data_IF_976050829770
#
_entry.id   IF_976050829770
#
_cell.length_a   1.000
_cell.length_b   1.000
_cell.length_c   1.000
_cell.angle_alpha   90.00
_cell.angle_beta   90.00
_cell.angle_gamma   90.00
#
_symmetry.space_group_name_H-M   'P 1'
#
loop_
_entity.id
_entity.type
_entity.pdbx_description
1 polymer ?
2 polymer ?
3 non-polymer ?
4 non-polymer ?
5 non-polymer ?
6 water ?
#
# COMPACT_ATOMS: atom_id res chain seq x y z
N UNK A 2 -3.61 25.26 -14.78
CA UNK A 2 -2.22 24.86 -14.54
C UNK A 2 -2.15 23.53 -13.82
N UNK A 3 -1.54 22.54 -14.45
CA UNK A 3 -1.47 21.24 -13.81
C UNK A 3 -0.37 21.23 -12.74
N UNK A 4 0.73 22.00 -12.84
CA UNK A 4 1.58 22.11 -11.64
C UNK A 4 0.84 22.66 -10.44
N UNK A 5 -0.06 23.63 -10.64
CA UNK A 5 -0.85 24.13 -9.52
C UNK A 5 -1.75 23.04 -8.93
N UNK A 6 -2.35 22.21 -9.79
CA UNK A 6 -3.16 21.10 -9.28
C UNK A 6 -2.32 20.14 -8.46
N UNK A 7 -1.10 19.84 -8.94
CA UNK A 7 -0.23 18.93 -8.19
C UNK A 7 0.17 19.53 -6.86
N UNK A 8 0.42 20.85 -6.82
CA UNK A 8 0.68 21.50 -5.54
C UNK A 8 -0.49 21.30 -4.58
N UNK A 9 -1.72 21.37 -5.10
CA UNK A 9 -2.91 21.12 -4.29
C UNK A 9 -2.93 19.67 -3.79
N UNK A 10 -2.69 18.72 -4.69
CA UNK A 10 -2.69 17.31 -4.28
C UNK A 10 -1.69 17.09 -3.15
N UNK A 11 -0.49 17.65 -3.31
CA UNK A 11 0.55 17.46 -2.30
C UNK A 11 0.14 18.07 -0.96
N UNK A 12 -0.43 19.27 -0.99
CA UNK A 12 -0.85 19.92 0.25
C UNK A 12 -1.91 19.09 0.97
N UNK A 13 -2.90 18.58 0.24
CA UNK A 13 -3.95 17.77 0.84
C UNK A 13 -3.37 16.48 1.39
N UNK A 14 -2.48 15.84 0.63
CA UNK A 14 -1.90 14.59 1.10
C UNK A 14 -1.09 14.76 2.38
N UNK A 15 -0.29 15.84 2.43
CA UNK A 15 0.51 16.10 3.62
C UNK A 15 -0.34 16.33 4.85
N UNK A 16 -1.54 16.90 4.65
CA UNK A 16 -2.46 17.17 5.75
C UNK A 16 -3.44 16.03 5.97
N UNK A 17 -3.30 14.93 5.23
CA UNK A 17 -4.16 13.77 5.43
C UNK A 17 -5.57 13.93 4.89
N UNK A 18 -5.79 14.91 4.02
CA UNK A 18 -7.12 15.14 3.46
C UNK A 18 -7.22 14.41 2.12
N UNK A 19 -7.33 13.09 2.22
CA UNK A 19 -7.37 12.29 1.00
C UNK A 19 -8.68 12.45 0.26
N UNK A 20 -9.75 12.85 0.95
CA UNK A 20 -11.01 13.17 0.29
C UNK A 20 -10.83 14.31 -0.71
N UNK A 21 -10.19 15.40 -0.27
CA UNK A 21 -10.00 16.51 -1.20
C UNK A 21 -8.88 16.22 -2.19
N UNK A 22 -7.86 15.47 -1.78
CA UNK A 22 -6.82 15.09 -2.73
C UNK A 22 -7.41 14.26 -3.87
N UNK A 23 -8.37 13.38 -3.56
CA UNK A 23 -9.01 12.57 -4.59
C UNK A 23 -9.73 13.44 -5.61
N UNK A 24 -10.47 14.45 -5.14
CA UNK A 24 -11.15 15.35 -6.06
C UNK A 24 -10.16 16.03 -7.00
N UNK A 25 -9.03 16.50 -6.45
CA UNK A 25 -8.05 17.18 -7.28
C UNK A 25 -7.36 16.22 -8.24
N UNK A 26 -7.01 15.03 -7.76
CA UNK A 26 -6.41 14.01 -8.62
C UNK A 26 -7.34 13.69 -9.78
N UNK A 27 -8.64 13.60 -9.51
CA UNK A 27 -9.58 13.30 -10.59
C UNK A 27 -9.62 14.42 -11.62
N UNK A 28 -9.38 15.67 -11.20
CA UNK A 28 -9.27 16.77 -12.17
C UNK A 28 -8.01 16.64 -13.02
N UNK A 29 -6.90 16.20 -12.41
CA UNK A 29 -5.69 15.96 -13.18
C UNK A 29 -5.93 14.83 -14.17
N UNK A 30 -6.58 13.76 -13.74
CA UNK A 30 -6.87 12.64 -14.65
C UNK A 30 -7.81 13.03 -15.78
N UNK A 31 -8.60 14.11 -15.63
CA UNK A 31 -9.39 14.61 -16.76
C UNK A 31 -8.50 15.22 -17.82
N UNK A 32 -7.35 15.76 -17.42
CA UNK A 32 -6.41 16.37 -18.36
C UNK A 32 -5.43 15.35 -18.92
N UNK A 33 -4.77 14.59 -18.04
CA UNK A 33 -3.77 13.59 -18.42
C UNK A 33 -4.29 12.22 -18.01
N UNK A 34 -5.02 11.56 -18.92
CA UNK A 34 -5.77 10.37 -18.57
C UNK A 34 -4.86 9.23 -18.11
N UNK A 35 -3.61 9.20 -18.58
CA UNK A 35 -2.72 8.09 -18.29
C UNK A 35 -1.54 8.50 -17.42
N UNK A 36 -1.71 9.55 -16.63
CA UNK A 36 -0.64 9.95 -15.72
C UNK A 36 -0.51 8.91 -14.62
N UNK A 37 0.64 8.23 -14.57
CA UNK A 37 0.82 7.12 -13.63
C UNK A 37 0.83 7.64 -12.20
N UNK A 38 1.48 8.79 -11.97
CA UNK A 38 1.51 9.33 -10.62
C UNK A 38 0.11 9.69 -10.14
N UNK A 39 -0.72 10.24 -11.04
CA UNK A 39 -2.09 10.57 -10.67
C UNK A 39 -2.90 9.32 -10.35
N UNK A 40 -2.76 8.27 -11.16
CA UNK A 40 -3.46 7.02 -10.87
C UNK A 40 -2.97 6.43 -9.55
N UNK A 41 -1.66 6.50 -9.28
CA UNK A 41 -1.12 6.02 -8.01
C UNK A 41 -1.72 6.78 -6.84
N UNK A 42 -1.75 8.11 -6.93
CA UNK A 42 -2.34 8.89 -5.84
C UNK A 42 -3.82 8.60 -5.67
N UNK A 43 -4.56 8.40 -6.77
CA UNK A 43 -5.97 8.07 -6.67
C UNK A 43 -6.17 6.78 -5.88
N UNK A 44 -5.36 5.77 -6.20
CA UNK A 44 -5.43 4.49 -5.49
C UNK A 44 -5.17 4.68 -4.00
N UNK A 45 -4.15 5.48 -3.65
CA UNK A 45 -3.83 5.75 -2.25
C UNK A 45 -5.00 6.43 -1.55
N UNK A 46 -5.56 7.46 -2.18
CA UNK A 46 -6.72 8.15 -1.60
C UNK A 46 -7.85 7.18 -1.30
N UNK A 47 -8.18 6.32 -2.27
CA UNK A 47 -9.27 5.39 -2.08
C UNK A 47 -8.98 4.42 -0.94
N UNK A 48 -7.75 3.89 -0.87
CA UNK A 48 -7.40 2.99 0.23
C UNK A 48 -7.48 3.72 1.56
N UNK A 49 -7.00 4.96 1.60
CA UNK A 49 -7.02 5.73 2.84
C UNK A 49 -8.44 6.00 3.34
N UNK A 50 -9.43 6.05 2.44
CA UNK A 50 -10.82 6.24 2.83
C UNK A 50 -11.62 4.93 2.85
N UNK A 51 -10.95 3.77 2.81
CA UNK A 51 -11.62 2.48 2.97
C UNK A 51 -12.26 1.90 1.74
N UNK A 52 -12.05 2.51 0.58
CA UNK A 52 -12.70 2.08 -0.66
C UNK A 52 -11.79 1.12 -1.42
N UNK A 53 -11.62 -0.08 -0.85
CA UNK A 53 -10.61 -1.01 -1.37
C UNK A 53 -11.00 -1.57 -2.73
N UNK A 54 -12.29 -1.90 -2.92
CA UNK A 54 -12.70 -2.42 -4.21
C UNK A 54 -12.57 -1.34 -5.29
N UNK A 55 -12.93 -0.10 -4.96
CA UNK A 55 -12.79 0.98 -5.92
C UNK A 55 -11.32 1.18 -6.31
N UNK A 56 -10.42 1.13 -5.32
CA UNK A 56 -8.99 1.25 -5.60
C UNK A 56 -8.51 0.11 -6.50
N UNK A 57 -8.93 -1.12 -6.18
CA UNK A 57 -8.57 -2.26 -7.02
C UNK A 57 -9.13 -2.10 -8.44
N UNK A 58 -10.35 -1.58 -8.57
CA UNK A 58 -10.94 -1.37 -9.89
C UNK A 58 -10.15 -0.35 -10.71
N UNK A 59 -9.60 0.69 -10.06
CA UNK A 59 -8.72 1.63 -10.75
C UNK A 59 -7.49 0.91 -11.29
N UNK A 60 -6.84 0.11 -10.44
CA UNK A 60 -5.63 -0.60 -10.86
C UNK A 60 -5.93 -1.51 -12.04
N UNK A 61 -7.02 -2.29 -11.95
CA UNK A 61 -7.34 -3.27 -12.98
C UNK A 61 -7.96 -2.65 -14.24
N UNK A 62 -8.35 -1.38 -14.20
CA UNK A 62 -8.79 -0.67 -15.40
C UNK A 62 -7.61 -0.01 -16.13
N UNK A 63 -6.44 0.07 -15.52
CA UNK A 63 -5.30 0.77 -16.09
C UNK A 63 -4.05 -0.10 -16.09
N UNK A 64 -4.23 -1.40 -16.35
CA UNK A 64 -3.16 -2.37 -16.18
C UNK A 64 -1.95 -2.04 -17.04
N UNK A 65 -2.16 -1.81 -18.33
CA UNK A 65 -1.04 -1.58 -19.23
C UNK A 65 -0.26 -0.33 -18.84
N UNK A 66 -0.98 0.78 -18.62
CA UNK A 66 -0.33 2.04 -18.31
C UNK A 66 0.43 1.94 -17.00
N UNK A 67 -0.07 1.16 -16.06
CA UNK A 67 0.60 1.01 -14.77
C UNK A 67 1.68 -0.07 -14.79
N UNK A 68 1.78 -0.86 -15.85
CA UNK A 68 2.71 -1.99 -15.87
C UNK A 68 4.14 -1.53 -15.62
N UNK A 69 4.77 -2.10 -14.58
CA UNK A 69 6.19 -1.98 -14.26
C UNK A 69 6.56 -0.60 -13.69
N UNK A 70 5.69 0.39 -13.73
CA UNK A 70 5.73 1.51 -12.79
C UNK A 70 4.81 1.23 -11.61
N UNK A 71 4.63 -0.05 -11.27
CA UNK A 71 3.30 -0.47 -10.87
C UNK A 71 3.08 -0.41 -9.38
N UNK A 72 1.84 -0.70 -9.02
CA UNK A 72 1.32 -0.62 -7.67
C UNK A 72 1.04 -2.02 -7.15
N UNK A 73 2.04 -2.90 -7.26
CA UNK A 73 1.86 -4.27 -6.76
C UNK A 73 1.55 -4.27 -5.28
N UNK A 74 2.22 -3.40 -4.50
CA UNK A 74 1.91 -3.26 -3.09
C UNK A 74 0.44 -2.89 -2.88
N UNK A 75 -0.02 -1.84 -3.57
CA UNK A 75 -1.39 -1.38 -3.38
C UNK A 75 -2.39 -2.43 -3.85
N UNK A 76 -2.12 -3.09 -4.98
CA UNK A 76 -3.03 -4.11 -5.48
C UNK A 76 -3.13 -5.26 -4.50
N UNK A 77 -2.00 -5.76 -4.02
CA UNK A 77 -2.00 -6.84 -3.04
C UNK A 77 -2.64 -6.40 -1.73
N UNK A 78 -2.43 -5.14 -1.34
CA UNK A 78 -3.04 -4.65 -0.11
C UNK A 78 -4.56 -4.68 -0.20
N UNK A 79 -5.10 -4.18 -1.31
CA UNK A 79 -6.56 -4.24 -1.52
C UNK A 79 -7.07 -5.68 -1.53
N UNK A 80 -6.35 -6.57 -2.22
CA UNK A 80 -6.75 -7.97 -2.25
C UNK A 80 -6.77 -8.57 -0.85
N UNK A 81 -5.74 -8.26 -0.06
CA UNK A 81 -5.68 -8.65 1.35
C UNK A 81 -6.90 -8.14 2.11
N UNK A 82 -7.23 -6.85 1.95
CA UNK A 82 -8.36 -6.29 2.69
C UNK A 82 -9.70 -6.79 2.19
N UNK A 83 -9.76 -7.35 0.98
CA UNK A 83 -11.00 -7.84 0.41
C UNK A 83 -11.15 -9.34 0.57
N UNK A 84 -10.42 -9.92 1.53
CA UNK A 84 -10.54 -11.37 1.82
C UNK A 84 -10.09 -12.22 0.63
N UNK A 85 -9.11 -11.74 -0.14
CA UNK A 85 -8.56 -12.48 -1.25
C UNK A 85 -7.09 -12.79 -1.00
N UNK A 86 -6.82 -13.61 0.03
CA UNK A 86 -5.45 -13.76 0.50
C UNK A 86 -4.59 -14.46 -0.54
N UNK A 87 -5.16 -15.42 -1.29
CA UNK A 87 -4.38 -16.12 -2.31
C UNK A 87 -4.00 -15.20 -3.46
N UNK A 88 -4.94 -14.35 -3.91
CA UNK A 88 -4.61 -13.30 -4.88
C UNK A 88 -3.48 -12.42 -4.35
N UNK A 89 -3.60 -11.98 -3.08
CA UNK A 89 -2.62 -11.08 -2.51
C UNK A 89 -1.24 -11.70 -2.53
N UNK A 90 -1.14 -12.98 -2.16
CA UNK A 90 0.13 -13.67 -2.18
C UNK A 90 0.73 -13.69 -3.59
N UNK A 91 -0.10 -14.02 -4.60
CA UNK A 91 0.41 -14.10 -5.96
C UNK A 91 0.86 -12.73 -6.46
N UNK A 92 0.10 -11.69 -6.12
CA UNK A 92 0.51 -10.34 -6.52
C UNK A 92 1.85 -9.97 -5.91
N UNK A 93 2.07 -10.32 -4.63
CA UNK A 93 3.35 -10.00 -3.99
C UNK A 93 4.49 -10.75 -4.67
N UNK A 94 4.33 -12.05 -4.88
CA UNK A 94 5.38 -12.86 -5.49
C UNK A 94 5.65 -12.46 -6.93
N UNK A 95 4.67 -11.86 -7.62
CA UNK A 95 4.81 -11.47 -9.01
C UNK A 95 5.36 -10.06 -9.19
N UNK A 96 5.62 -9.34 -8.11
CA UNK A 96 6.05 -7.96 -8.22
C UNK A 96 7.40 -7.86 -8.92
N UNK A 97 7.52 -6.91 -9.84
CA UNK A 97 8.78 -6.74 -10.56
C UNK A 97 9.89 -6.26 -9.65
N UNK A 98 9.55 -5.47 -8.63
CA UNK A 98 10.54 -4.88 -7.74
C UNK A 98 10.07 -5.06 -6.31
N UNK A 99 10.90 -5.70 -5.49
CA UNK A 99 10.56 -5.91 -4.09
C UNK A 99 10.95 -4.70 -3.26
N UNK A 100 10.09 -4.34 -2.32
CA UNK A 100 10.23 -3.14 -1.51
C UNK A 100 9.98 -3.46 -0.05
N UNK A 101 10.31 -2.49 0.81
CA UNK A 101 10.03 -2.64 2.24
C UNK A 101 8.53 -2.77 2.50
N UNK A 102 7.71 -2.00 1.77
CA UNK A 102 6.25 -2.09 1.92
C UNK A 102 5.75 -3.47 1.55
N UNK A 103 6.28 -4.03 0.46
CA UNK A 103 5.86 -5.37 0.05
C UNK A 103 6.26 -6.41 1.09
N UNK A 104 7.42 -6.24 1.71
CA UNK A 104 7.87 -7.21 2.71
C UNK A 104 7.01 -7.14 3.96
N UNK A 105 6.61 -5.93 4.36
CA UNK A 105 5.70 -5.78 5.49
C UNK A 105 4.39 -6.51 5.24
N UNK A 106 3.77 -6.27 4.08
CA UNK A 106 2.53 -6.96 3.76
C UNK A 106 2.74 -8.46 3.64
N UNK A 107 3.89 -8.87 3.09
CA UNK A 107 4.18 -10.31 2.94
C UNK A 107 4.19 -11.01 4.28
N UNK A 108 4.76 -10.36 5.32
CA UNK A 108 4.71 -10.96 6.65
C UNK A 108 3.30 -11.12 7.15
N UNK A 109 2.44 -10.12 6.92
CA UNK A 109 1.05 -10.22 7.35
C UNK A 109 0.30 -11.29 6.56
N UNK A 110 0.62 -11.40 5.27
CA UNK A 110 -0.04 -12.41 4.43
C UNK A 110 0.37 -13.81 4.89
N UNK A 111 1.64 -14.01 5.19
CA UNK A 111 2.08 -15.32 5.67
C UNK A 111 1.44 -15.67 7.01
N UNK A 112 1.22 -14.68 7.87
CA UNK A 112 0.55 -14.91 9.14
C UNK A 112 -0.88 -15.39 8.91
N UNK A 113 -1.60 -14.71 8.02
CA UNK A 113 -2.98 -15.10 7.73
C UNK A 113 -3.06 -16.48 7.08
N UNK A 114 -2.00 -16.89 6.37
CA UNK A 114 -1.94 -18.21 5.75
C UNK A 114 -1.44 -19.28 6.69
N UNK A 115 -1.09 -18.93 7.93
CA UNK A 115 -0.62 -19.88 8.93
C UNK A 115 0.70 -20.53 8.52
N UNK A 116 1.49 -19.80 7.74
CA UNK A 116 2.84 -20.20 7.38
C UNK A 116 3.83 -19.55 8.36
N UNK A 117 3.81 -20.08 9.58
CA UNK A 117 4.41 -19.37 10.72
C UNK A 117 5.93 -19.40 10.68
N UNK A 118 6.54 -20.50 10.23
CA UNK A 118 8.00 -20.55 10.15
C UNK A 118 8.54 -19.50 9.20
N UNK A 119 7.98 -19.44 7.98
CA UNK A 119 8.38 -18.41 7.03
C UNK A 119 8.04 -17.02 7.56
N UNK A 120 6.88 -16.90 8.20
CA UNK A 120 6.45 -15.62 8.77
C UNK A 120 7.43 -15.13 9.83
N UNK A 121 7.90 -16.05 10.69
CA UNK A 121 8.84 -15.64 11.72
C UNK A 121 10.14 -15.10 11.14
N UNK A 122 10.67 -15.78 10.11
CA UNK A 122 11.89 -15.29 9.47
C UNK A 122 11.70 -13.90 8.89
N UNK A 123 10.53 -13.66 8.27
CA UNK A 123 10.25 -12.35 7.72
C UNK A 123 10.18 -11.29 8.81
N UNK A 124 9.48 -11.58 9.92
CA UNK A 124 9.37 -10.56 10.96
C UNK A 124 10.68 -10.31 11.69
N UNK A 125 11.51 -11.34 11.88
CA UNK A 125 12.84 -11.06 12.43
C UNK A 125 13.60 -10.07 11.56
N UNK A 126 13.52 -10.23 10.24
CA UNK A 126 14.19 -9.30 9.34
C UNK A 126 13.51 -7.93 9.38
N UNK A 127 12.18 -7.89 9.39
CA UNK A 127 11.49 -6.61 9.43
C UNK A 127 11.83 -5.85 10.71
N UNK A 128 11.89 -6.55 11.85
CA UNK A 128 12.19 -5.87 13.11
C UNK A 128 13.61 -5.30 13.08
N UNK A 129 14.57 -6.10 12.62
CA UNK A 129 15.96 -5.65 12.58
C UNK A 129 16.13 -4.47 11.64
N UNK A 130 15.56 -4.54 10.44
CA UNK A 130 15.87 -3.60 9.38
C UNK A 130 15.01 -2.35 9.39
N UNK A 131 13.90 -2.33 10.13
CA UNK A 131 13.01 -1.19 10.11
C UNK A 131 13.44 -0.13 11.11
N UNK A 132 13.28 1.13 10.73
CA UNK A 132 13.43 2.27 11.63
C UNK A 132 12.20 3.16 11.42
N UNK A 133 11.20 3.00 12.27
CA UNK A 133 9.99 3.80 12.14
C UNK A 133 9.33 3.88 13.52
N UNK A 134 8.13 4.45 13.54
CA UNK A 134 7.40 4.70 14.78
C UNK A 134 6.65 3.48 15.26
N UNK A 135 6.84 2.33 14.62
CA UNK A 135 6.02 1.15 14.88
C UNK A 135 6.85 -0.04 15.34
N UNK A 136 7.96 0.18 16.05
CA UNK A 136 8.74 -0.95 16.53
C UNK A 136 7.98 -1.76 17.56
N UNK A 137 7.29 -1.08 18.49
CA UNK A 137 6.52 -1.78 19.52
C UNK A 137 5.44 -2.65 18.88
N UNK A 138 4.72 -2.09 17.92
CA UNK A 138 3.68 -2.84 17.23
C UNK A 138 4.28 -4.02 16.47
N UNK A 139 5.40 -3.79 15.78
CA UNK A 139 5.99 -4.85 14.99
C UNK A 139 6.51 -5.98 15.86
N UNK A 140 7.00 -5.66 17.06
CA UNK A 140 7.45 -6.70 17.97
C UNK A 140 6.26 -7.45 18.57
N UNK A 141 5.12 -6.78 18.73
CA UNK A 141 3.89 -7.47 19.10
C UNK A 141 3.49 -8.48 18.02
N UNK A 142 3.57 -8.07 16.75
CA UNK A 142 3.31 -8.99 15.65
C UNK A 142 4.26 -10.18 15.69
N UNK A 143 5.55 -9.91 15.89
CA UNK A 143 6.51 -11.00 15.98
C UNK A 143 6.15 -11.97 17.12
N UNK A 144 5.72 -11.44 18.26
CA UNK A 144 5.35 -12.30 19.38
C UNK A 144 4.11 -13.13 19.08
N UNK A 145 3.17 -12.60 18.30
CA UNK A 145 2.02 -13.38 17.88
C UNK A 145 2.44 -14.56 17.01
N UNK A 146 3.46 -14.37 16.17
CA UNK A 146 3.96 -15.47 15.35
C UNK A 146 4.61 -16.53 16.22
N UNK A 147 5.46 -16.11 17.18
CA UNK A 147 6.11 -17.06 18.09
C UNK A 147 5.07 -17.84 18.87
N UNK A 148 4.00 -17.17 19.30
CA UNK A 148 2.94 -17.86 20.05
C UNK A 148 2.24 -18.90 19.18
N UNK A 149 1.98 -18.56 17.91
CA UNK A 149 1.28 -19.49 17.03
C UNK A 149 2.11 -20.75 16.80
N UNK A 150 3.44 -20.62 16.81
CA UNK A 150 4.28 -21.80 16.64
C UNK A 150 4.20 -22.73 17.84
N UNK A 151 3.88 -22.22 19.01
CA UNK A 151 3.84 -23.05 20.21
C UNK A 151 2.41 -23.40 20.61
N UNK B 44 -7.39 -15.12 19.47
CA UNK B 44 -6.63 -14.26 18.56
C UNK B 44 -5.74 -13.28 19.32
N UNK B 45 -4.42 -13.46 19.21
CA UNK B 45 -3.51 -12.45 19.76
C UNK B 45 -3.61 -11.14 19.02
N UNK B 46 -3.12 -10.08 19.66
CA UNK B 46 -3.10 -8.77 19.04
C UNK B 46 -2.14 -8.77 17.87
N UNK B 47 -2.62 -8.27 16.71
CA UNK B 47 -1.82 -8.25 15.50
C UNK B 47 -2.15 -6.98 14.72
N UNK B 48 -1.14 -6.20 14.38
CA UNK B 48 -1.31 -4.87 13.79
C UNK B 48 -1.12 -4.89 12.28
N UNK B 49 -2.00 -4.21 11.56
CA UNK B 49 -1.85 -4.02 10.11
C UNK B 49 -0.88 -2.87 9.88
N UNK B 50 0.42 -3.18 9.98
CA UNK B 50 1.43 -2.15 9.76
C UNK B 50 1.57 -1.79 8.29
N UNK B 51 1.15 -2.69 7.38
CA UNK B 51 1.19 -2.36 5.95
C UNK B 51 0.39 -1.09 5.64
N UNK B 52 -0.72 -0.89 6.35
CA UNK B 52 -1.53 0.32 6.13
C UNK B 52 -0.72 1.60 6.30
N UNK B 53 0.28 1.59 7.20
CA UNK B 53 1.07 2.80 7.43
C UNK B 53 1.95 3.14 6.24
N UNK B 54 2.20 2.18 5.36
CA UNK B 54 3.00 2.37 4.17
C UNK B 54 2.20 2.92 2.99
N UNK B 55 0.87 3.06 3.11
CA UNK B 55 0.03 3.46 2.00
C UNK B 55 0.13 4.99 1.90
N UNK B 56 0.91 5.47 0.92
CA UNK B 56 1.23 6.88 0.86
C UNK B 56 1.50 7.29 -0.58
N UNK B 57 1.30 8.58 -0.87
CA UNK B 57 1.61 9.10 -2.18
C UNK B 57 3.08 8.85 -2.52
N UNK B 58 3.39 8.62 -3.79
CA UNK B 58 4.79 8.68 -4.23
C UNK B 58 5.32 10.10 -4.16
N UNK B 59 6.63 10.30 -4.29
CA UNK B 59 7.18 11.65 -4.30
C UNK B 59 6.60 12.47 -5.44
N UNK B 60 6.21 13.71 -5.15
CA UNK B 60 5.48 14.54 -6.09
C UNK B 60 6.27 15.74 -6.59
N UNK B 61 7.53 15.90 -6.18
CA UNK B 61 8.30 17.08 -6.58
C UNK B 61 8.36 17.25 -8.09
N UNK B 62 8.55 16.16 -8.82
CA UNK B 62 8.71 16.25 -10.27
C UNK B 62 7.44 16.68 -10.96
N UNK B 63 6.28 16.45 -10.34
CA UNK B 63 5.04 16.88 -10.95
C UNK B 63 4.86 18.39 -10.88
N UNK B 64 5.72 19.09 -10.15
CA UNK B 64 5.69 20.54 -10.13
C UNK B 64 6.42 21.08 -11.35
X LIG C 1 -8.97 -7.33 8.95
X LIG C 1 -9.10 -8.50 9.82
X LIG C 1 -7.60 -7.19 8.50
X LIG C 1 -9.85 -7.54 7.80
X LIG C 1 -9.41 -6.14 9.67
X LIG D 1 5.73 -3.61 -9.50
X LIG D 1 7.08 -3.76 -8.97
X LIG D 1 5.13 -4.92 -9.73
X LIG D 1 5.80 -2.86 -10.75
X LIG D 1 4.91 -2.87 -8.54
X LIG E 1 -9.49 8.53 5.81
X LIG F 1 -6.14 24.32 -0.69
X LIG F 1 -5.56 24.64 -1.93
X LIG F 1 -5.27 23.27 0.00
X LIG F 1 -3.95 23.38 -0.44
X LIG F 1 -5.33 23.50 1.51
X LIG F 1 -6.62 23.92 1.85
X LIG G 1 8.29 -12.59 -1.85
X LIG G 1 8.96 -12.95 -3.04
X LIG G 1 9.17 -11.60 -1.07
X LIG G 1 10.15 -11.08 -1.93
X LIG G 1 8.29 -10.47 -0.54
X LIG G 1 9.08 -9.57 0.20
#
# INVERSE_FOLDING_TARGET
GSVPALWSEVNRYGQNGDFTRALKTVNKILQINKDDVTALHCKVVCLIQNGSFKEALNVINTHTKVLANNSLSFEKAYCEYRLNRIENALKTIESANQQTDKLKELYGQVLYRLERYDECLAVYRDLVRNSQDDYDEERKTNLSAVVAAQSNWEKVVPGS
MGSQVKDNKPLVERFETFCLDPSLVTKQANLVHFPPGFQPIPCKPLFFDLALNHVAFPPLEDKLEQKTKSG
SO4 S O1 O2 O3 O4
SO4 S O1 O2 O3 O4
K K
GOL C1 O1 C2 O2 C3 O3
GOL C1 O1 C2 O2 C3 O3
#
